data_IF_071527401098
#
_entry.id   IF_071527401098
#
_cell.length_a   1.000
_cell.length_b   1.000
_cell.length_c   1.000
_cell.angle_alpha   90.00
_cell.angle_beta   90.00
_cell.angle_gamma   90.00
#
_symmetry.space_group_name_H-M   'P 1'
#
loop_
_entity.id
_entity.type
_entity.pdbx_description
1 polymer ?
#
# COMPACT_ATOMS: atom_id res chain seq x y z
N UNK A 1 4.89 -16.55 -20.85
CA UNK A 1 4.98 -14.92 -20.42
C UNK A 1 4.33 -15.60 -19.22
N UNK A 2 4.50 -14.71 -18.13
CA UNK A 2 3.92 -15.47 -16.89
C UNK A 2 2.89 -14.49 -16.34
N UNK A 3 1.99 -14.75 -15.50
CA UNK A 3 0.84 -14.06 -15.07
C UNK A 3 1.91 -13.21 -14.16
N UNK A 4 1.54 -11.57 -14.16
CA UNK A 4 2.41 -10.94 -13.55
C UNK A 4 0.95 -10.52 -12.14
N UNK A 5 0.98 -10.68 -11.34
CA UNK A 5 0.28 -10.81 -10.09
C UNK A 5 0.49 -9.79 -9.17
N UNK A 6 -0.08 -8.08 -9.81
CA UNK A 6 0.24 -7.03 -9.19
C UNK A 6 -0.50 -7.30 -7.96
N UNK A 7 -1.17 -7.54 -7.61
CA UNK A 7 -2.07 -7.87 -6.51
C UNK A 7 -1.21 -8.12 -4.79
N UNK A 8 -0.77 -7.98 -4.19
CA UNK A 8 0.09 -7.88 -2.87
C UNK A 8 -1.22 -8.10 -2.11
N UNK A 9 -1.46 -6.69 -2.12
CA UNK A 9 -1.99 -6.09 -0.79
C UNK A 9 -3.91 -6.46 -1.12
N UNK A 10 -4.43 -6.43 -1.82
CA UNK A 10 -5.48 -6.78 -2.88
C UNK A 10 -6.50 -7.95 -1.67
N UNK A 11 -5.88 -9.03 -1.98
CA UNK A 11 -6.46 -10.03 -0.73
C UNK A 11 -6.76 -10.31 0.85
N UNK A 12 -5.40 -8.89 1.25
CA UNK A 12 -5.45 -8.59 2.45
C UNK A 12 -6.33 -7.91 2.70
N UNK A 13 -6.73 -6.26 2.14
CA UNK A 13 -7.84 -5.37 2.08
C UNK A 13 -9.18 -6.16 1.91
N UNK A 14 -9.51 -7.51 0.83
CA UNK A 14 -10.40 -7.73 0.70
C UNK A 14 -10.84 -9.14 1.24
N UNK A 15 -10.23 -9.89 1.33
CA UNK A 15 -10.57 -10.83 2.19
C UNK A 15 -10.48 -11.46 4.16
N UNK A 16 -8.27 -10.66 4.04
CA UNK A 16 -8.40 -11.36 5.23
C UNK A 16 -8.67 -10.16 6.34
N UNK A 17 -8.34 -8.65 6.42
CA UNK A 17 -8.80 -7.35 7.11
C UNK A 17 -10.28 -7.37 7.43
N UNK A 18 -9.86 -7.25 8.64
CA UNK A 18 -11.72 -6.78 8.93
C UNK A 18 -12.26 -5.94 9.10
N UNK A 19 -11.25 -4.74 8.83
CA UNK A 19 -11.18 -3.05 8.78
C UNK A 19 -10.47 -2.69 8.18
N UNK A 20 -9.81 -1.58 8.10
CA UNK A 20 -9.08 -0.30 7.68
C UNK A 20 -7.79 -0.11 8.54
N UNK A 21 -8.54 -0.09 9.95
CA UNK A 21 -7.68 0.02 11.38
C UNK A 21 -6.59 -1.81 11.57
N UNK A 22 -7.45 -2.54 10.76
CA UNK A 22 -6.95 -4.05 11.01
C UNK A 22 -5.96 -4.39 9.88
N UNK A 23 -6.08 -3.59 8.56
CA UNK A 23 -5.35 -3.83 7.70
C UNK A 23 -4.21 -3.07 8.14
N UNK A 24 -4.27 -1.69 8.61
CA UNK A 24 -3.02 -1.05 9.01
C UNK A 24 -2.40 -1.52 9.60
N UNK A 25 -2.89 -2.10 11.12
CA UNK A 25 -2.28 -2.87 12.05
C UNK A 25 -1.40 -3.71 11.39
N UNK A 26 -2.14 -4.74 10.37
CA UNK A 26 -1.18 -5.93 9.86
C UNK A 26 -0.14 -5.67 9.05
N UNK A 27 -0.18 -4.25 8.25
CA UNK A 27 1.05 -3.54 7.32
C UNK A 27 1.93 -3.04 8.67
N UNK A 28 1.40 -2.58 9.92
CA UNK A 28 2.36 -2.32 10.70
C UNK A 28 3.43 -3.24 11.56
N UNK A 29 3.02 -4.32 11.17
CA UNK A 29 4.25 -5.37 11.33
C UNK A 29 5.66 -5.51 10.70
N UNK A 30 5.08 -4.87 9.67
CA UNK A 30 6.48 -4.61 8.81
C UNK A 30 7.38 -3.89 9.35
N UNK A 31 8.91 -4.00 8.58
CA UNK A 31 10.02 -3.28 8.87
C UNK A 31 10.01 -2.22 7.62
N UNK A 32 10.94 -0.93 8.21
CA UNK A 32 10.99 0.37 7.23
C UNK A 32 11.24 -0.73 6.07
N UNK A 33 12.21 -1.66 5.87
CA UNK A 33 12.72 -2.00 4.53
C UNK A 33 11.75 -2.94 3.36
N UNK A 34 10.48 -3.59 4.47
CA UNK A 34 9.42 -4.03 3.64
C UNK A 34 8.41 -3.16 3.10
N UNK A 35 8.46 -1.87 4.01
CA UNK A 35 7.59 -1.02 3.52
C UNK A 35 8.04 -0.14 2.29
N UNK A 36 9.56 -0.06 2.36
CA UNK A 36 9.98 0.66 1.29
C UNK A 36 9.77 -0.59 0.03
N UNK A 37 10.19 -1.43 0.04
CA UNK A 37 9.58 -2.24 -0.80
C UNK A 37 8.25 -2.43 -1.58
N UNK A 38 7.70 -2.22 -0.85
CA UNK A 38 5.80 -2.21 -1.06
C UNK A 38 6.05 -0.94 -1.77
N UNK A 39 6.69 0.45 -1.31
CA UNK A 39 6.29 1.57 -2.04
C UNK A 39 6.82 1.52 -3.32
N UNK A 40 8.49 0.98 -3.83
CA UNK A 40 9.06 0.15 -5.25
C UNK A 40 8.04 0.11 -5.80
N UNK A 41 7.45 -1.34 -5.65
CA UNK A 41 6.35 -2.22 -6.10
C UNK A 41 5.23 -1.38 -6.60
N UNK A 42 4.58 -0.73 -5.55
CA UNK A 42 4.00 0.21 -6.24
C UNK A 42 4.44 1.51 -7.09
N UNK A 43 5.06 2.07 -7.41
CA UNK A 43 5.94 2.98 -8.16
C UNK A 43 6.57 2.65 -9.58
N UNK A 44 6.75 0.80 -9.28
CA UNK A 44 7.43 0.21 -10.58
C UNK A 44 6.04 -0.23 -11.28
N UNK A 45 4.59 0.44 -10.70
CA UNK A 45 3.45 -0.85 -11.34
C UNK A 45 3.29 -2.51 -11.06
N UNK A 46 3.98 -2.62 -10.20
CA UNK A 46 4.13 -3.68 -9.79
C UNK A 46 3.13 -4.40 -8.73
N UNK A 47 2.55 -3.28 -7.86
CA UNK A 47 1.63 -3.91 -7.06
C UNK A 47 0.34 -2.56 -7.36
N UNK A 48 -0.69 -2.50 -7.54
CA UNK A 48 -1.64 -1.64 -7.97
C UNK A 48 -2.53 -1.63 -6.99
N UNK A 49 -2.52 -0.40 -5.97
CA UNK A 49 -3.33 -0.15 -5.21
C UNK A 49 -4.62 0.94 -5.32
N UNK A 50 -4.86 0.91 -6.29
CA UNK A 50 -6.05 1.92 -6.48
C UNK A 50 -7.31 0.81 -6.34
N UNK A 51 -6.90 -0.70 -6.86
CA UNK A 51 -7.87 -1.79 -6.25
C UNK A 51 -8.22 -1.89 -5.06
N UNK A 52 -7.87 -1.22 -4.02
CA UNK A 52 -8.11 -1.63 -2.31
C UNK A 52 -9.12 -1.03 -2.10
N UNK A 53 -9.42 -0.81 -1.34
CA UNK A 53 -10.91 -0.13 -0.43
C UNK A 53 -10.36 1.20 -0.13
N UNK A 54 -10.95 2.22 -0.82
CA UNK A 54 -10.82 3.14 -0.57
C UNK A 54 -10.20 3.79 1.00
N UNK A 55 -11.07 3.22 2.06
CA UNK A 55 -10.14 3.50 3.66
C UNK A 55 -9.21 2.46 3.40
N UNK A 56 -8.77 1.66 3.25
CA UNK A 56 -7.11 0.47 3.02
C UNK A 56 -6.29 1.73 2.38
N UNK A 57 -6.82 2.40 1.38
CA UNK A 57 -5.33 3.23 0.61
C UNK A 57 -5.01 4.57 1.24
N UNK A 58 -6.00 4.74 1.89
CA UNK A 58 -5.51 6.04 2.72
C UNK A 58 -5.21 5.71 4.16
N UNK A 59 -5.62 4.63 4.82
CA UNK A 59 -4.48 3.94 5.63
C UNK A 59 -3.33 3.56 5.28
N UNK A 60 -2.64 2.81 4.40
CA UNK A 60 -1.65 2.51 3.26
C UNK A 60 -0.83 3.97 3.76
N UNK A 61 -1.22 4.98 3.28
CA UNK A 61 -0.49 6.49 2.70
C UNK A 61 -0.19 7.01 4.36
N UNK A 62 -0.63 6.85 5.17
CA UNK A 62 -0.65 7.63 6.81
C UNK A 62 0.62 5.97 6.89
N UNK A 63 0.40 5.03 6.56
CA UNK A 63 1.62 4.45 7.38
C UNK A 63 2.13 4.65 6.72
N UNK A 64 2.78 4.90 5.74
CA UNK A 64 4.05 5.18 4.72
C UNK A 64 4.22 6.60 5.32
N UNK A 65 3.83 7.66 5.59
CA UNK A 65 4.28 8.82 5.94
C UNK A 65 4.81 8.90 7.14
N UNK A 66 3.90 8.19 8.28
CA UNK A 66 4.01 8.16 9.60
C UNK A 66 5.48 7.33 9.55
N UNK A 67 5.88 6.25 8.90
CA UNK A 67 6.81 5.35 9.01
C UNK A 67 8.24 5.73 7.92
N UNK A 68 8.18 6.14 7.18
CA UNK A 68 8.97 6.38 6.35
C UNK A 68 9.49 7.67 5.76
N UNK A 69 8.22 8.73 5.56
CA UNK A 69 8.33 9.86 5.28
C UNK A 69 7.31 10.53 4.52
N UNK A 70 7.23 11.70 4.94
CA UNK A 70 5.94 12.47 4.02
C UNK A 70 6.35 12.73 2.61
N UNK A 71 7.51 12.55 2.14
CA UNK A 71 7.80 12.46 0.96
C UNK A 71 7.40 11.21 -0.10
N UNK A 72 7.46 10.22 0.65
CA UNK A 72 7.36 8.75 0.27
C UNK A 72 5.58 8.73 -0.32
N UNK A 73 5.19 9.22 0.53
CA UNK A 73 3.54 8.98 1.49
C UNK A 73 2.88 10.34 -0.60
N UNK A 74 3.70 11.02 -0.43
CA UNK A 74 3.47 11.78 -1.74
C UNK A 74 3.77 11.27 -3.17
N UNK A 75 4.81 11.09 -3.46
CA UNK A 75 5.54 10.21 -4.52
C UNK A 75 4.16 9.15 -5.05
N UNK A 76 3.82 8.19 -3.94
CA UNK A 76 2.78 7.19 -3.97
C UNK A 76 1.43 7.83 -4.63
N UNK A 77 1.09 9.01 -3.97
CA UNK A 77 -0.33 9.58 -4.02
C UNK A 77 -0.48 10.02 -5.87
N UNK A 78 0.71 10.93 -5.88
CA UNK A 78 0.67 11.43 -7.07
C UNK A 78 0.53 10.26 -7.92
N UNK A 79 1.64 8.93 -8.12
CA UNK A 79 1.96 8.13 -8.78
C UNK A 79 0.11 7.56 -8.97
N UNK A 80 -0.51 7.46 -7.78
CA UNK A 80 -1.92 6.83 -8.41
C UNK A 80 -3.00 7.67 -8.99
N UNK A 81 -2.84 8.73 -9.05
CA UNK A 81 -3.74 10.23 -9.47
C UNK A 81 -4.41 10.63 -8.02
N UNK A 82 -3.87 10.54 -6.79
CA UNK A 82 -5.31 10.83 -5.94
C UNK A 82 -4.48 12.16 -5.41
N UNK A 83 -4.66 13.97 -5.79
CA UNK A 83 -4.37 14.73 -5.01
C UNK A 83 -5.01 15.68 -4.13
#
# INVERSE_FOLDING_TARGET
>A
MGHQYPYILRPISHRIAKSSEDFKKRLSFLSNDELNYLVDLILEDKEDIRSLDPEDTDALIELFKDRLSEKKAKDVKLHIGIV
#
